data_IF_695743329738
#
_entry.id   IF_695743329738
#
_cell.length_a   1.000
_cell.length_b   1.000
_cell.length_c   1.000
_cell.angle_alpha   90.00
_cell.angle_beta   90.00
_cell.angle_gamma   90.00
#
_symmetry.space_group_name_H-M   'P 1'
#
loop_
_entity.id
_entity.type
_entity.pdbx_description
1 polymer ?
#
# COMPACT_ATOMS: atom_id res chain seq x y z
N UNK A 1 16.87 -36.96 10.12
CA UNK A 1 16.12 -36.16 10.01
C UNK A 1 15.43 -36.30 9.07
N UNK A 2 15.15 -35.93 9.06
CA UNK A 2 15.06 -35.33 8.40
C UNK A 2 13.62 -34.63 8.85
N UNK A 3 14.00 -34.41 9.44
CA UNK A 3 12.80 -33.58 9.62
C UNK A 3 12.55 -31.87 9.21
N UNK A 4 13.50 -31.82 9.25
CA UNK A 4 13.53 -30.48 8.84
C UNK A 4 12.76 -30.35 7.35
N UNK A 5 13.48 -31.22 6.92
CA UNK A 5 12.55 -30.76 5.18
C UNK A 5 11.26 -31.12 5.69
N UNK A 6 11.07 -31.40 6.22
CA UNK A 6 9.20 -31.76 6.20
C UNK A 6 8.84 -30.48 6.43
N UNK A 7 9.20 -29.96 7.28
CA UNK A 7 8.49 -28.46 7.41
C UNK A 7 8.42 -27.23 5.68
N UNK A 8 9.45 -27.61 5.26
CA UNK A 8 9.89 -26.99 3.93
C UNK A 8 9.06 -27.48 2.65
N UNK A 9 8.17 -28.58 2.92
CA UNK A 9 7.13 -29.22 2.35
C UNK A 9 5.70 -28.79 2.68
N UNK A 10 5.80 -28.21 3.36
CA UNK A 10 4.17 -27.76 4.26
C UNK A 10 4.43 -26.54 3.92
N UNK A 11 3.42 -25.65 2.85
CA UNK A 11 3.25 -23.90 2.62
C UNK A 11 2.70 -23.38 4.15
N UNK A 12 2.89 -22.68 4.41
CA UNK A 12 2.85 -21.60 5.60
C UNK A 12 1.95 -21.01 5.36
N UNK A 13 0.94 -20.81 6.33
CA UNK A 13 -0.13 -19.39 6.03
C UNK A 13 0.32 -17.87 5.66
N UNK A 14 -0.25 -17.66 4.64
CA UNK A 14 0.48 -16.35 4.28
C UNK A 14 0.49 -15.50 5.46
N UNK A 15 1.48 -13.90 6.04
CA UNK A 15 1.19 -13.57 6.49
C UNK A 15 -0.27 -12.05 6.28
N UNK A 16 -0.45 -11.47 7.37
CA UNK A 16 -2.06 -10.45 6.80
C UNK A 16 -0.93 -9.49 5.78
N UNK A 17 0.60 -9.49 5.62
CA UNK A 17 1.32 -8.31 4.65
C UNK A 17 1.25 -9.25 3.58
N UNK A 18 1.56 -10.26 3.26
CA UNK A 18 1.94 -11.14 2.32
C UNK A 18 0.13 -11.11 1.39
N UNK A 19 -0.94 -11.40 2.19
CA UNK A 19 -1.94 -11.24 1.73
C UNK A 19 -2.73 -9.74 0.88
N UNK A 20 -1.90 -8.77 1.59
CA UNK A 20 -2.58 -7.65 1.49
C UNK A 20 -1.71 -7.18 0.18
N UNK A 21 -0.55 -7.89 -0.24
CA UNK A 21 0.77 -7.28 -1.30
C UNK A 21 -0.08 -8.29 -2.69
N UNK A 22 -0.09 -9.44 -2.28
CA UNK A 22 -0.76 -10.34 -3.43
C UNK A 22 -2.04 -9.36 -3.72
N UNK A 23 -2.71 -9.34 -3.06
CA UNK A 23 -3.63 -8.62 -3.73
C UNK A 23 -3.63 -7.45 -4.30
N UNK A 24 -2.91 -6.47 -3.99
CA UNK A 24 -2.26 -5.48 -4.75
C UNK A 24 -1.44 -5.76 -5.90
N UNK A 25 -0.74 -6.66 -6.02
CA UNK A 25 0.27 -7.24 -6.93
C UNK A 25 -0.87 -7.51 -8.21
N UNK A 26 -1.77 -8.42 -7.73
CA UNK A 26 -2.60 -9.01 -8.95
C UNK A 26 -3.64 -7.35 -9.84
N UNK A 27 -3.90 -6.22 -9.17
CA UNK A 27 -4.39 -5.21 -9.52
C UNK A 27 -3.47 -4.88 -10.79
N UNK A 28 -2.21 -4.82 -10.48
CA UNK A 28 -1.32 -4.06 -12.02
C UNK A 28 -1.82 -4.17 -12.94
N UNK A 29 -1.48 -2.66 -13.29
CA UNK A 29 -2.05 -2.97 -15.28
C UNK A 29 -3.73 -2.09 -14.96
N UNK A 30 -4.25 -2.30 -14.09
CA UNK A 30 -5.77 -1.57 -14.25
C UNK A 30 -5.86 -0.18 -14.07
N UNK A 31 -6.70 0.35 -14.73
CA UNK A 31 -6.76 1.80 -14.96
C UNK A 31 -6.81 2.85 -13.38
N UNK A 32 -6.05 3.90 -13.38
CA UNK A 32 -6.42 4.93 -12.67
C UNK A 32 -8.29 5.24 -12.97
N UNK A 33 -8.78 5.30 -11.66
CA UNK A 33 -10.00 6.31 -12.04
C UNK A 33 -10.90 6.56 -10.94
N UNK A 34 -10.77 7.92 -10.67
CA UNK A 34 -10.71 8.70 -9.48
C UNK A 34 -12.47 8.05 -8.95
N UNK A 35 -12.51 8.04 -7.59
CA UNK A 35 -13.42 7.65 -6.78
C UNK A 35 -13.65 5.81 -7.09
N UNK A 36 -13.03 5.47 -7.84
CA UNK A 36 -12.93 3.77 -7.79
C UNK A 36 -12.46 3.26 -7.06
N UNK A 37 -12.55 1.47 -6.39
CA UNK A 37 -12.15 0.99 -5.62
C UNK A 37 -12.37 -0.77 -6.24
N UNK A 38 -11.81 -0.60 -7.52
CA UNK A 38 -12.18 -1.84 -7.75
C UNK A 38 -13.80 -2.31 -8.64
N UNK A 39 -13.72 -3.45 -9.05
CA UNK A 39 -12.69 -4.06 -9.13
C UNK A 39 -11.92 -4.19 -10.81
N UNK A 40 -12.43 -3.26 -11.46
CA UNK A 40 -12.11 -2.85 -12.95
C UNK A 40 -11.08 -1.87 -13.06
N UNK A 41 -10.97 -0.79 -11.97
CA UNK A 41 -10.12 0.14 -12.16
C UNK A 41 -10.60 0.98 -10.29
N UNK A 42 -8.96 1.15 -10.04
CA UNK A 42 -8.88 2.11 -8.47
C UNK A 42 -8.29 3.37 -8.73
N UNK A 43 -8.75 4.27 -7.59
CA UNK A 43 -7.34 5.36 -7.86
C UNK A 43 -6.97 4.89 -6.46
N UNK A 44 -6.18 5.82 -5.91
CA UNK A 44 -5.31 5.73 -4.83
C UNK A 44 -5.62 5.10 -3.61
N UNK A 45 -6.53 5.78 -2.75
CA UNK A 45 -7.04 5.05 -1.27
C UNK A 45 -7.94 3.96 -1.76
N UNK A 46 -8.37 4.01 -2.98
CA UNK A 46 -9.58 2.95 -3.25
C UNK A 46 -8.57 1.45 -3.39
N UNK A 47 -7.33 1.64 -3.85
CA UNK A 47 -6.59 0.13 -4.25
C UNK A 47 -6.18 -0.02 -2.59
N UNK A 48 -5.79 0.71 -1.56
CA UNK A 48 -5.23 0.82 -0.26
C UNK A 48 -6.66 0.05 0.39
N UNK A 49 -8.13 0.59 0.40
CA UNK A 49 -8.82 0.13 1.13
C UNK A 49 -9.70 -1.12 0.76
N UNK A 50 -9.18 -1.65 -0.52
CA UNK A 50 -9.25 -3.22 -0.60
C UNK A 50 -8.57 -4.22 -0.95
N UNK A 51 -7.21 -4.00 -0.32
CA UNK A 51 -6.10 -4.50 -0.57
C UNK A 51 -6.02 -4.86 1.03
N UNK A 52 -6.45 -3.46 2.04
CA UNK A 52 -6.11 -4.11 3.13
C UNK A 52 -7.91 -5.02 3.71
N UNK A 53 -8.97 -4.36 3.20
CA UNK A 53 -10.59 -5.48 3.30
C UNK A 53 -9.90 -7.09 3.23
N UNK A 54 -8.78 -7.17 2.55
CA UNK A 54 -8.72 -8.56 2.44
C UNK A 54 -8.02 -9.43 3.84
N UNK A 55 -8.20 -8.17 4.71
CA UNK A 55 -7.57 -9.10 6.08
C UNK A 55 -8.16 -8.03 7.05
N UNK A 56 -9.26 -7.96 6.92
CA UNK A 56 -10.18 -7.45 7.59
C UNK A 56 -10.22 -5.76 8.11
N UNK A 57 -9.12 -5.19 7.55
CA UNK A 57 -8.83 -3.56 8.31
C UNK A 57 -10.00 -2.87 7.52
N UNK A 58 -10.86 -2.25 7.97
CA UNK A 58 -11.35 -0.96 7.37
C UNK A 58 -10.70 0.17 7.15
N UNK A 59 -10.91 0.88 6.09
CA UNK A 59 -10.21 2.26 5.71
C UNK A 59 -11.10 2.93 4.96
N UNK A 60 -11.31 3.67 5.38
CA UNK A 60 -12.06 4.80 4.71
C UNK A 60 -11.30 5.27 3.65
N UNK A 61 -12.54 5.85 2.18
CA UNK A 61 -11.98 5.93 0.77
C UNK A 61 -11.11 7.18 0.82
N UNK A 62 -10.19 7.50 1.50
CA UNK A 62 -9.76 9.03 0.91
C UNK A 62 -8.25 9.07 1.69
N UNK A 63 -7.71 9.14 1.41
CA UNK A 63 -5.77 9.72 1.62
C UNK A 63 -5.50 9.98 2.78
N UNK A 64 -5.95 11.22 2.94
CA UNK A 64 -6.09 12.28 4.08
C UNK A 64 -6.36 11.45 5.28
N UNK A 65 -7.78 10.64 5.05
CA UNK A 65 -8.31 10.36 6.45
C UNK A 65 -7.44 8.79 6.80
N UNK A 66 -7.28 8.10 5.81
CA UNK A 66 -6.58 7.14 5.97
C UNK A 66 -5.11 7.54 6.80
N UNK A 67 -4.33 8.35 6.31
CA UNK A 67 -3.22 8.77 6.98
C UNK A 67 -3.36 9.35 8.43
N UNK A 68 -4.57 9.28 9.08
CA UNK A 68 -4.74 9.28 10.88
C UNK A 68 -4.98 7.83 11.64
N UNK A 69 -4.90 6.83 10.72
CA UNK A 69 -5.12 5.82 11.70
C UNK A 69 -4.36 4.97 11.47
N UNK A 70 -4.17 3.38 11.97
CA UNK A 70 -3.00 2.74 12.34
C UNK A 70 -2.10 3.35 12.90
N UNK A 71 -0.30 2.80 13.07
CA UNK A 71 0.57 3.16 14.24
C UNK A 71 1.27 4.20 13.16
N UNK A 72 1.61 5.20 13.83
CA UNK A 72 2.68 6.57 13.18
C UNK A 72 3.99 5.69 12.89
N UNK A 73 4.69 5.76 11.69
CA UNK A 73 6.22 5.67 11.50
C UNK A 73 6.43 6.67 11.67
N UNK A 74 7.77 6.46 11.71
CA UNK A 74 8.43 7.83 12.19
C UNK A 74 10.05 6.98 11.15
N UNK A 75 9.90 7.27 9.72
CA UNK A 75 10.66 6.97 8.69
C UNK A 75 11.69 7.62 8.38
N UNK A 76 11.61 9.21 8.93
CA UNK A 76 13.23 9.72 8.82
C UNK A 76 14.32 8.58 10.29
N UNK A 77 14.12 7.59 10.78
CA UNK A 77 14.82 7.34 11.99
C UNK A 77 14.37 6.00 11.40
N UNK A 78 13.47 4.97 11.13
CA UNK A 78 13.17 4.12 11.15
C UNK A 78 12.74 3.86 9.63
N UNK A 79 13.24 1.92 9.29
CA UNK A 79 13.07 1.52 7.72
C UNK A 79 11.71 1.47 7.81
N UNK A 80 10.89 1.82 6.41
CA UNK A 80 9.85 1.99 5.69
C UNK A 80 9.81 -0.22 5.53
N UNK A 81 8.57 -0.67 5.84
CA UNK A 81 8.64 -1.90 5.45
C UNK A 81 7.39 -2.12 4.85
N UNK A 82 7.72 -4.05 4.58
CA UNK A 82 6.54 -3.99 3.12
C UNK A 82 5.47 -3.85 4.39
N UNK A 83 3.99 -3.78 3.33
CA UNK A 83 2.37 -3.36 4.48
C UNK A 83 2.26 -2.05 4.66
N UNK A 84 3.65 -1.24 4.95
CA UNK A 84 3.23 0.23 5.33
C UNK A 84 2.78 1.25 4.23
N UNK A 85 1.49 1.69 4.74
CA UNK A 85 0.95 3.27 4.19
C UNK A 85 1.78 4.17 3.83
N UNK A 86 2.23 4.69 2.51
CA UNK A 86 3.04 6.05 2.60
C UNK A 86 2.56 6.82 1.92
N UNK A 87 2.02 8.48 2.10
CA UNK A 87 1.15 8.97 1.87
C UNK A 87 2.26 10.58 1.78
N UNK A 88 1.87 10.94 0.27
CA UNK A 88 2.45 12.32 0.20
C UNK A 88 1.25 13.57 -0.16
N UNK A 89 1.60 14.30 -0.90
CA UNK A 89 0.88 15.14 -1.54
C UNK A 89 0.83 14.63 -3.38
N UNK A 90 0.11 15.34 -3.62
CA UNK A 90 -0.29 15.04 -4.99
C UNK A 90 0.37 15.87 -6.11
N UNK A 91 0.69 15.86 -7.17
CA UNK A 91 0.67 17.22 -8.11
C UNK A 91 -0.40 18.04 -8.20
N UNK A 92 -1.55 17.79 -7.64
CA UNK A 92 -2.78 18.11 -7.99
C UNK A 92 -3.16 19.05 -7.06
N UNK A 93 -2.66 18.31 -5.32
CA UNK A 93 -3.08 19.08 -4.37
C UNK A 93 -1.46 19.11 -3.46
N UNK A 94 -1.06 19.98 -3.09
CA UNK A 94 0.32 20.42 -2.71
C UNK A 94 0.53 20.70 -1.31
N UNK A 95 -0.52 21.24 -0.96
CA UNK A 95 -1.27 21.53 0.62
C UNK A 95 -1.44 20.94 1.49
N UNK A 96 -2.17 19.79 1.44
CA UNK A 96 -2.07 18.02 1.61
C UNK A 96 -2.34 17.59 1.57
N UNK A 97 -2.37 15.79 2.16
CA UNK A 97 -2.01 14.49 1.68
C UNK A 97 -3.24 14.25 1.29
N UNK A 98 -2.85 13.79 -0.71
CA UNK A 98 -4.10 13.45 -1.65
C UNK A 98 -3.50 12.24 -2.41
N UNK A 99 -2.25 11.32 -2.32
CA UNK A 99 -1.97 10.48 -2.50
C UNK A 99 -0.99 9.74 -1.91
N UNK A 100 -1.46 8.18 -1.73
CA UNK A 100 -1.10 7.29 -0.60
C UNK A 100 -0.64 6.20 -1.94
N UNK A 101 -0.02 4.80 -1.47
CA UNK A 101 0.67 3.93 -1.90
C UNK A 101 0.86 2.87 -0.57
N UNK A 102 1.29 0.96 -1.13
CA UNK A 102 1.42 0.51 -0.22
C UNK A 102 2.71 -0.01 -0.60
N UNK A 103 3.42 0.12 0.71
CA UNK A 103 5.08 0.17 0.48
C UNK A 103 5.23 -2.06 0.60
N UNK A 104 6.14 -2.29 -0.54
CA UNK A 104 6.07 -3.63 -0.97
C UNK A 104 7.92 -4.02 0.00
N UNK A 105 8.34 -2.50 -0.19
CA UNK A 105 9.90 -2.63 0.40
C UNK A 105 10.52 -1.52 1.05
N UNK A 106 11.38 -1.23 1.33
CA UNK A 106 12.25 0.11 1.94
C UNK A 106 12.34 0.84 0.88
N UNK A 107 12.02 0.84 -0.65
CA UNK A 107 12.50 1.00 -1.32
C UNK A 107 11.39 1.45 -3.00
N UNK A 108 10.38 0.67 -3.09
CA UNK A 108 9.23 0.37 -3.85
C UNK A 108 7.88 0.39 -2.93
N UNK A 109 7.20 0.87 -3.89
CA UNK A 109 5.57 0.40 -3.75
C UNK A 109 5.07 0.70 -4.73
N UNK A 110 3.79 -0.24 -4.33
CA UNK A 110 2.55 -0.32 -5.46
C UNK A 110 1.54 1.37 -5.37
N UNK A 111 1.30 1.77 -6.55
CA UNK A 111 0.15 2.76 -6.30
C UNK A 111 -0.75 2.60 -7.76
N UNK A 112 -1.68 3.37 -7.48
CA UNK A 112 -2.53 4.34 -8.52
C UNK A 112 -2.33 5.57 -8.47
N UNK A 113 -1.73 5.65 -9.58
CA UNK A 113 -1.25 7.12 -9.57
C UNK A 113 -2.07 8.63 -9.85
N UNK A 114 -2.80 8.36 -11.03
CA UNK A 114 -3.11 9.47 -11.44
C UNK A 114 -3.64 9.25 -12.64
N UNK A 115 -5.26 9.95 -13.33
CA UNK A 115 -5.80 9.45 -14.64
C UNK A 115 -4.97 9.72 -16.01
N UNK A 116 -5.10 8.62 -16.22
CA UNK A 116 -4.62 8.34 -17.46
C UNK A 116 -3.01 7.06 -17.30
N UNK A 117 -3.01 6.76 -15.68
CA UNK A 117 -1.71 6.08 -15.61
C UNK A 117 -2.75 4.55 -15.14
N UNK A 118 -2.12 3.51 -14.83
CA UNK A 118 -2.32 2.47 -13.96
C UNK A 118 -1.54 2.02 -12.55
N UNK A 119 -2.02 0.60 -12.33
CA UNK A 119 -1.71 0.38 -10.93
C UNK A 119 -0.23 -0.03 -11.34
N UNK A 120 0.55 0.17 -10.73
CA UNK A 120 1.93 0.25 -10.98
C UNK A 120 2.79 -0.30 -9.69
N UNK A 121 4.02 -1.06 -9.99
CA UNK A 121 5.23 -0.37 -9.35
C UNK A 121 6.16 0.50 -8.93
N UNK A 122 6.62 1.53 -8.09
CA UNK A 122 7.61 2.33 -8.51
C UNK A 122 8.42 2.85 -7.49
N UNK A 123 9.45 3.67 -7.36
CA UNK A 123 10.38 3.71 -6.88
C UNK A 123 9.14 4.56 -5.18
N UNK A 124 9.79 4.61 -3.99
CA UNK A 124 9.34 4.87 -2.83
C UNK A 124 9.71 6.47 -3.03
N UNK A 125 8.87 7.81 -2.80
CA UNK A 125 9.07 8.58 -3.08
C UNK A 125 10.25 9.07 -1.94
N UNK A 126 11.12 10.33 -1.52
CA UNK A 126 11.63 10.72 -1.62
C UNK A 126 11.81 10.65 -0.05
N UNK A 127 12.64 11.26 1.34
CA UNK A 127 11.95 11.31 2.31
C UNK A 127 11.37 12.50 2.98
N UNK A 128 11.83 13.50 2.04
CA UNK A 128 11.61 14.47 2.38
C UNK A 128 10.09 15.13 1.41
N UNK A 129 9.25 13.92 0.37
CA UNK A 129 8.38 14.05 -0.05
C UNK A 129 6.97 13.55 0.72
N UNK A 130 7.53 12.78 1.91
CA UNK A 130 6.72 12.08 2.64
C UNK A 130 6.34 12.70 3.07
N UNK A 131 4.46 12.38 3.92
CA UNK A 131 4.23 13.16 4.78
C UNK A 131 3.90 12.67 6.26
N UNK A 132 2.88 11.18 5.68
CA UNK A 132 2.94 10.38 6.72
C UNK A 132 3.47 8.66 6.45
N UNK A 133 3.57 8.16 7.55
CA UNK A 133 3.56 6.56 6.91
C UNK A 133 2.95 5.95 7.98
N UNK A 134 2.07 4.90 7.67
CA UNK A 134 1.18 4.19 8.72
C UNK A 134 1.04 2.97 8.95
N UNK A 135 1.22 2.14 10.04
CA UNK A 135 1.43 0.74 10.05
C UNK A 135 0.17 0.31 10.57
N UNK A 136 -0.24 -1.20 10.07
CA UNK A 136 -1.57 -1.16 10.37
C UNK A 136 -1.57 -3.28 10.52
N UNK A 137 -0.12 -3.16 10.23
CA UNK A 137 -0.08 -4.72 10.96
C UNK A 137 1.25 -5.20 11.36
#
# INVERSE_FOLDING_TARGET
AKVTAVSSSTPATPSRVQVVLDFARAQIGKPYEFGKAGPTSYDCSGLTLKAFAQVKVSLPHQSLAQSKLGSAVDWKSSAIQAGDLVFTFSSLNMSQISHVGIAISSTQWIEAPYTGGVVRISALPSASKIQAVRRFL
#
